data_IF_050946007474
#
_entry.id   IF_050946007474
#
_cell.length_a   1.000
_cell.length_b   1.000
_cell.length_c   1.000
_cell.angle_alpha   90.00
_cell.angle_beta   90.00
_cell.angle_gamma   90.00
#
_symmetry.space_group_name_H-M   'P 1'
#
loop_
_entity.id
_entity.type
_entity.pdbx_description
1 polymer ?
#
# COMPACT_ATOMS: atom_id res chain seq x y z
N UNK A 1 14.86 5.37 -18.62
CA UNK A 1 14.10 6.41 -17.55
C UNK A 1 13.76 5.25 -16.25
N UNK A 2 14.31 5.10 -15.50
CA UNK A 2 14.23 4.20 -14.45
C UNK A 2 13.27 4.94 -13.56
N UNK A 3 12.33 5.83 -13.40
CA UNK A 3 11.92 6.72 -12.03
C UNK A 3 10.48 6.09 -12.21
N UNK A 4 9.97 5.06 -11.28
CA UNK A 4 9.03 4.83 -10.53
C UNK A 4 8.52 6.18 -10.12
N UNK A 5 7.47 7.08 -10.31
CA UNK A 5 7.10 7.96 -9.03
C UNK A 5 6.56 7.28 -7.82
N UNK A 6 7.01 6.29 -6.96
CA UNK A 6 6.48 5.60 -5.95
C UNK A 6 6.05 6.61 -4.96
N UNK A 7 4.58 7.11 -4.97
CA UNK A 7 3.74 7.78 -4.10
C UNK A 7 3.47 7.01 -2.79
N UNK A 8 3.80 7.54 -1.84
CA UNK A 8 3.29 7.30 -0.59
C UNK A 8 2.01 6.83 -0.44
N UNK A 9 1.94 5.40 -0.05
CA UNK A 9 0.87 4.55 -0.30
C UNK A 9 0.27 4.67 1.30
N UNK A 10 -1.43 4.84 1.33
CA UNK A 10 -2.36 4.72 2.26
C UNK A 10 -3.00 3.31 2.21
N UNK A 11 -2.57 2.27 3.03
CA UNK A 11 -3.31 0.97 2.78
C UNK A 11 -4.24 0.74 4.59
N UNK A 12 -5.19 0.42 3.79
CA UNK A 12 -6.35 0.10 4.68
C UNK A 12 -7.04 -1.27 4.81
N UNK A 13 -6.54 -2.23 5.93
CA UNK A 13 -6.74 -3.29 5.83
C UNK A 13 -7.74 -3.57 7.39
N UNK A 14 -8.86 -4.49 6.71
CA UNK A 14 -9.65 -5.38 7.43
C UNK A 14 -9.75 -6.54 8.00
N UNK A 15 -9.79 -6.61 9.43
CA UNK A 15 -9.86 -8.12 9.86
C UNK A 15 -11.31 -8.80 9.97
N UNK A 16 -11.48 -10.06 10.06
CA UNK A 16 -12.33 -10.47 9.79
C UNK A 16 -13.50 -9.80 11.09
N UNK A 17 -13.67 -9.58 12.31
CA UNK A 17 -14.33 -8.29 12.60
C UNK A 17 -14.66 -7.89 12.17
N UNK A 18 -14.12 -7.20 11.16
CA UNK A 18 -14.53 -5.72 10.73
C UNK A 18 -14.12 -4.40 11.29
N UNK A 19 -12.73 -4.89 11.99
CA UNK A 19 -11.53 -3.48 12.52
C UNK A 19 -11.00 -2.94 11.33
N UNK A 20 -11.05 -1.69 10.89
CA UNK A 20 -10.42 -1.09 9.83
C UNK A 20 -9.20 -0.79 10.62
N UNK A 21 -8.07 -0.61 9.83
CA UNK A 21 -6.98 0.11 10.68
C UNK A 21 -6.28 0.44 9.42
N UNK A 22 -5.71 1.80 9.10
CA UNK A 22 -4.71 2.71 8.28
C UNK A 22 -3.68 2.37 8.28
N UNK A 23 -2.41 2.29 7.51
CA UNK A 23 -0.99 2.47 7.75
C UNK A 23 -0.76 2.69 6.52
N UNK A 24 0.63 3.83 6.89
CA UNK A 24 0.80 4.50 5.92
C UNK A 24 2.64 3.69 5.15
N UNK A 25 2.37 3.71 4.07
CA UNK A 25 4.02 2.98 4.06
C UNK A 25 4.56 4.17 2.85
N UNK A 26 6.03 4.70 3.20
CA UNK A 26 6.71 5.84 2.72
C UNK A 26 7.34 5.34 1.81
N UNK A 27 6.96 6.29 0.94
CA UNK A 27 7.74 6.12 -0.78
C UNK A 27 9.02 5.25 -0.79
N UNK A 28 10.24 5.75 0.12
CA UNK A 28 11.75 5.08 0.64
C UNK A 28 11.35 3.32 0.79
N UNK A 29 10.35 3.27 1.02
CA UNK A 29 10.43 1.70 1.63
C UNK A 29 10.07 0.79 0.99
N UNK A 30 9.45 1.35 -0.14
CA UNK A 30 8.68 0.74 -1.51
C UNK A 30 9.85 0.30 -2.45
N UNK A 31 9.80 -1.04 -2.62
CA UNK A 31 10.30 -1.97 -3.72
C UNK A 31 9.27 -2.30 -4.90
N UNK A 32 10.51 -1.97 -6.44
CA UNK A 32 9.91 -3.13 -7.58
C UNK A 32 9.01 -4.35 -7.18
N UNK A 33 9.48 -4.89 -6.60
CA UNK A 33 8.82 -6.43 -6.41
C UNK A 33 7.83 -6.38 -5.27
N UNK A 34 7.50 -5.27 -4.96
CA UNK A 34 6.52 -4.97 -3.89
C UNK A 34 4.86 -5.01 -5.03
N UNK A 35 5.31 -4.99 -6.07
CA UNK A 35 4.00 -4.36 -7.19
C UNK A 35 4.10 -5.68 -7.96
N UNK A 36 3.60 -6.65 -7.92
CA UNK A 36 3.29 -7.76 -8.46
C UNK A 36 1.95 -7.60 -9.77
N UNK A 37 2.19 -7.67 -10.32
CA UNK A 37 1.06 -7.51 -11.71
C UNK A 37 0.21 -8.47 -11.44
N UNK A 38 -1.10 -8.10 -11.51
CA UNK A 38 -2.05 -9.00 -11.62
C UNK A 38 -2.58 -9.65 -12.84
N UNK A 39 -3.06 -10.77 -13.00
CA UNK A 39 -3.99 -11.02 -14.29
C UNK A 39 -4.97 -9.68 -15.27
N UNK A 40 -4.32 -9.01 -16.30
CA UNK A 40 -5.43 -8.13 -17.30
C UNK A 40 -7.31 -8.52 -16.80
N UNK A 41 -7.83 -7.83 -17.22
CA UNK A 41 -8.99 -7.58 -16.89
C UNK A 41 -9.69 -8.62 -18.16
N UNK A 42 -10.53 -9.21 -18.50
CA UNK A 42 -10.70 -10.48 -19.22
C UNK A 42 -11.93 -9.05 -20.04
N UNK A 43 -12.37 -10.10 -21.37
CA UNK A 43 -12.49 -9.04 -22.43
C UNK A 43 -13.95 -8.40 -21.99
N UNK A 44 -14.52 -9.06 -21.75
CA UNK A 44 -15.81 -8.36 -21.25
C UNK A 44 -16.17 -7.05 -20.07
N UNK A 45 -14.92 -6.97 -19.68
CA UNK A 45 -14.47 -5.78 -18.56
C UNK A 45 -14.95 -5.00 -19.12
N UNK A 46 -15.35 -3.59 -17.94
CA UNK A 46 -15.57 -2.41 -19.18
C UNK A 46 -14.16 -1.59 -18.78
N UNK A 47 -13.28 -2.20 -18.65
CA UNK A 47 -11.79 -2.18 -18.72
C UNK A 47 -10.95 -3.05 -19.23
N UNK A 48 -11.49 -3.96 -20.32
CA UNK A 48 -10.78 -5.15 -20.55
C UNK A 48 -8.97 -4.65 -21.23
N UNK A 49 -8.45 -5.92 -20.97
CA UNK A 49 -6.88 -6.01 -20.58
C UNK A 49 -6.24 -4.60 -19.92
N UNK A 50 -7.52 -4.16 -18.63
CA UNK A 50 -6.16 -3.33 -18.13
C UNK A 50 -5.95 -4.61 -17.07
N UNK A 51 -4.50 -3.88 -16.78
CA UNK A 51 -3.62 -4.82 -15.47
C UNK A 51 -3.40 -4.09 -14.71
N UNK A 52 -3.97 -4.21 -13.41
CA UNK A 52 -3.12 -3.82 -11.83
C UNK A 52 -2.05 -4.53 -11.25
N UNK A 53 -2.12 -4.36 -10.44
CA UNK A 53 -1.29 -4.64 -9.47
C UNK A 53 -1.76 -5.44 -7.95
N UNK A 54 -0.83 -6.64 -7.10
CA UNK A 54 -1.09 -6.47 -6.02
C UNK A 54 -0.23 -5.87 -5.24
N UNK A 55 -0.17 -5.40 -4.25
CA UNK A 55 0.66 -4.94 -3.33
C UNK A 55 1.24 -5.52 -1.79
N UNK A 56 2.31 -6.44 -2.53
CA UNK A 56 3.19 -7.79 -1.59
C UNK A 56 3.93 -6.63 -0.27
N UNK A 57 3.50 -6.29 0.96
CA UNK A 57 4.03 -5.74 1.63
C UNK A 57 5.31 -6.37 2.14
N UNK A 58 5.23 -7.63 2.23
CA UNK A 58 6.62 -8.50 3.02
C UNK A 58 8.11 -8.01 1.75
N UNK A 59 8.02 -7.13 1.10
CA UNK A 59 8.52 -7.24 -0.18
C UNK A 59 8.95 -5.73 -0.13
N UNK A 60 8.65 -4.67 1.26
CA UNK A 60 8.98 -3.49 1.34
C UNK A 60 10.74 -3.52 2.14
N UNK A 61 10.99 -2.42 2.34
CA UNK A 61 11.69 -2.15 3.14
C UNK A 61 11.82 -2.64 4.60
N UNK A 62 10.83 -2.13 5.05
CA UNK A 62 10.27 -2.44 6.39
C UNK A 62 9.22 -2.27 6.43
N UNK A 63 8.78 -2.10 8.02
CA UNK A 63 7.04 -2.15 8.29
C UNK A 63 6.73 -1.69 7.84
N UNK A 64 5.04 -1.33 7.25
CA UNK A 64 3.96 -0.15 7.42
C UNK A 64 3.83 0.06 8.84
N UNK A 65 3.66 1.32 8.61
CA UNK A 65 3.79 2.39 9.99
C UNK A 65 2.13 2.30 10.11
N UNK A 66 1.63 2.11 11.39
CA UNK A 66 0.25 2.37 11.59
C UNK A 66 0.01 2.91 12.01
N UNK A 67 -1.48 4.00 11.19
CA UNK A 67 -1.61 5.38 11.40
C UNK A 67 -2.46 5.48 13.06
N UNK A 68 -3.34 4.47 13.26
CA UNK A 68 -3.76 4.69 15.04
C UNK A 68 -3.14 3.07 15.43
N UNK A 69 -2.63 3.31 16.65
CA UNK A 69 -2.64 2.71 17.50
C UNK A 69 -3.03 2.78 18.89
N UNK A 70 -3.95 1.62 18.87
CA UNK A 70 -5.02 1.78 20.44
C UNK A 70 -5.59 2.66 20.51
N UNK A 71 -6.42 3.15 19.84
CA UNK A 71 -7.28 4.80 19.54
C UNK A 71 -6.09 6.07 19.59
N UNK A 72 -5.20 5.93 19.36
CA UNK A 72 -3.64 6.95 19.62
C UNK A 72 -3.59 7.55 18.04
N UNK A 73 -3.37 9.04 17.82
CA UNK A 73 -2.79 8.89 16.46
C UNK A 73 -1.37 8.76 16.90
N UNK A 74 -0.38 8.14 16.45
CA UNK A 74 0.81 7.93 16.15
C UNK A 74 1.77 8.62 15.73
N UNK A 75 1.33 9.93 15.10
CA UNK A 75 2.10 10.83 14.41
C UNK A 75 2.53 11.99 15.70
N UNK A 76 3.39 11.36 15.94
CA UNK A 76 4.25 12.68 16.63
C UNK A 76 4.81 13.48 15.69
N UNK A 77 4.88 14.67 15.08
CA UNK A 77 5.50 15.29 14.33
C UNK A 77 6.44 16.06 15.84
N UNK A 78 7.44 15.67 15.81
CA UNK A 78 8.39 16.74 16.65
C UNK A 78 9.21 17.42 15.40
N UNK A 79 8.73 18.68 15.45
CA UNK A 79 9.58 19.75 14.61
C UNK A 79 10.61 19.91 15.91
N UNK A 80 11.66 20.02 15.32
CA UNK A 80 12.38 21.28 16.71
C UNK A 80 12.72 22.29 15.79
#
# INVERSE_FOLDING_TARGET
MNAGIYFSLYIVLVDPDNNARIFFIPQELQTREMFQPREPLGPNAKRAGWQGFNIVCSKALGAPIPLCLNGENVFRLEYK
#
